data_IF_859476059692
#
_entry.id   IF_859476059692
#
_cell.length_a   1.000
_cell.length_b   1.000
_cell.length_c   1.000
_cell.angle_alpha   90.00
_cell.angle_beta   90.00
_cell.angle_gamma   90.00
#
_symmetry.space_group_name_H-M   'P 1'
#
loop_
_entity.id
_entity.type
_entity.pdbx_description
1 polymer ?
#
# COMPACT_ATOMS: atom_id res chain seq x y z
N UNK A 1 -11.16 20.32 23.36
CA UNK A 1 -11.99 20.61 22.27
C UNK A 1 -10.62 20.82 20.91
N UNK A 2 -9.72 21.12 20.85
CA UNK A 2 -8.68 21.01 20.10
C UNK A 2 -8.46 20.30 19.49
N UNK A 3 -8.18 18.83 20.08
CA UNK A 3 -7.86 17.06 19.84
C UNK A 3 -8.87 17.12 18.58
N UNK A 4 -10.22 17.26 18.93
CA UNK A 4 -11.42 16.81 18.16
C UNK A 4 -11.42 17.52 16.59
N UNK A 5 -11.18 19.05 16.65
CA UNK A 5 -10.94 19.63 15.26
C UNK A 5 -9.69 19.12 14.45
N UNK A 6 -8.66 18.99 14.96
CA UNK A 6 -7.83 18.51 14.75
C UNK A 6 -7.97 16.86 13.79
N UNK A 7 -8.49 16.28 14.63
CA UNK A 7 -9.05 14.97 13.95
C UNK A 7 -9.76 14.59 12.94
N UNK A 8 -11.08 15.81 13.19
CA UNK A 8 -12.10 15.93 12.14
C UNK A 8 -11.47 16.69 10.57
N UNK A 9 -10.56 17.50 10.67
CA UNK A 9 -9.66 17.65 9.81
C UNK A 9 -8.70 17.27 9.02
N UNK A 10 -8.60 15.79 10.04
CA UNK A 10 -7.30 15.27 9.28
C UNK A 10 -8.07 14.33 8.61
N UNK A 11 -9.12 13.69 9.23
CA UNK A 11 -10.13 12.72 8.67
C UNK A 11 -10.25 13.47 7.11
N UNK A 12 -11.38 14.82 7.27
CA UNK A 12 -11.39 15.13 5.52
C UNK A 12 -10.49 15.31 4.79
N UNK A 13 -9.19 15.37 5.37
CA UNK A 13 -7.79 15.65 4.33
C UNK A 13 -7.59 14.30 3.64
N UNK A 14 -7.58 13.15 4.58
CA UNK A 14 -7.75 11.63 4.42
C UNK A 14 -8.54 11.42 3.11
N UNK A 15 -9.85 11.71 3.70
CA UNK A 15 -10.63 11.61 2.38
C UNK A 15 -10.45 11.88 1.45
N UNK A 16 -10.35 13.19 1.34
CA UNK A 16 -10.38 14.27 0.19
C UNK A 16 -9.38 13.43 -0.81
N UNK A 17 -7.86 12.92 -0.14
CA UNK A 17 -6.47 12.43 -0.86
C UNK A 17 -6.68 11.10 -1.02
N UNK A 18 -7.98 9.98 -0.80
CA UNK A 18 -7.75 8.93 -1.35
C UNK A 18 -9.25 9.07 -2.44
N UNK A 19 -9.19 10.42 -2.49
CA UNK A 19 -10.18 10.06 -3.56
C UNK A 19 -9.75 9.75 -5.07
N UNK A 20 -10.41 8.53 -5.88
CA UNK A 20 -9.87 8.08 -6.79
C UNK A 20 -9.83 9.25 -7.96
N UNK A 21 -9.74 9.55 -9.31
CA UNK A 21 -8.85 9.67 -10.28
C UNK A 21 -10.05 9.49 -11.04
N UNK A 22 -10.55 10.12 -11.64
CA UNK A 22 -11.43 9.53 -13.22
C UNK A 22 -10.38 9.26 -14.37
N UNK A 23 -10.49 7.95 -15.36
CA UNK A 23 -9.85 7.62 -16.39
C UNK A 23 -8.01 7.05 -16.29
N UNK A 24 -8.09 6.66 -15.05
CA UNK A 24 -7.36 5.73 -15.07
C UNK A 24 -7.52 4.24 -15.70
N UNK A 25 -6.85 3.68 -16.37
CA UNK A 25 -6.45 2.76 -17.02
C UNK A 25 -5.53 1.32 -16.43
N UNK A 26 -5.77 0.53 -16.44
CA UNK A 26 -5.23 -0.47 -15.75
C UNK A 26 -4.17 -0.84 -17.50
N UNK A 27 -3.16 -0.79 -17.74
CA UNK A 27 -2.02 -1.27 -18.78
C UNK A 27 -1.99 -2.78 -18.96
N UNK A 28 -2.13 -3.02 -17.39
CA UNK A 28 -0.94 -4.60 -17.33
C UNK A 28 -2.48 -5.91 -18.08
N UNK A 29 -2.04 -6.62 -18.75
CA UNK A 29 -3.27 -7.80 -18.80
C UNK A 29 -2.98 -9.14 -18.01
N UNK A 30 -1.84 -8.82 -17.22
CA UNK A 30 -1.64 -10.29 -16.16
C UNK A 30 -3.00 -10.52 -15.70
N UNK A 31 -3.58 -11.58 -15.51
CA UNK A 31 -4.33 -11.73 -14.82
C UNK A 31 -3.90 -11.85 -12.99
N UNK A 32 -5.04 -11.67 -12.10
CA UNK A 32 -4.41 -11.68 -10.53
C UNK A 32 -4.25 -12.82 -10.01
N UNK A 33 -4.41 -13.67 -11.16
CA UNK A 33 -4.23 -15.17 -10.56
C UNK A 33 -2.96 -15.66 -10.71
N UNK A 34 -2.49 -15.00 -11.83
CA UNK A 34 -1.06 -15.52 -12.85
C UNK A 34 0.03 -14.52 -11.50
N UNK A 35 -0.39 -13.55 -10.61
CA UNK A 35 -0.01 -12.56 -9.92
C UNK A 35 0.37 -13.50 -8.42
N UNK A 36 -0.57 -14.34 -8.34
CA UNK A 36 -0.88 -14.92 -7.21
C UNK A 36 -0.21 -15.97 -7.12
N UNK A 37 -0.31 -16.66 -8.11
CA UNK A 37 0.56 -18.21 -8.13
C UNK A 37 2.53 -17.72 -8.36
N UNK A 38 2.49 -16.52 -8.61
CA UNK A 38 3.94 -15.94 -8.81
C UNK A 38 4.87 -15.52 -7.27
N UNK A 39 4.12 -15.05 -6.79
CA UNK A 39 3.96 -14.67 -5.68
C UNK A 39 4.94 -15.33 -4.05
N UNK A 40 6.11 -15.22 -3.14
CA UNK A 40 6.47 -15.61 -2.56
C UNK A 40 6.56 -14.98 -1.11
N UNK A 41 6.38 -15.36 -0.30
CA UNK A 41 6.33 -14.61 1.16
C UNK A 41 7.91 -13.67 1.16
N UNK A 42 7.47 -12.35 1.84
CA UNK A 42 8.49 -11.53 1.74
C UNK A 42 8.89 -10.76 0.26
N UNK A 43 8.68 -11.07 -0.41
CA UNK A 43 8.00 -10.52 -2.19
C UNK A 43 7.48 -8.66 -1.51
N UNK A 44 7.80 -7.78 -2.41
CA UNK A 44 7.55 -6.55 -2.27
C UNK A 44 6.47 -6.09 -3.27
N UNK A 45 5.23 -6.22 -3.43
CA UNK A 45 4.23 -5.55 -4.40
C UNK A 45 4.11 -4.15 -4.33
N UNK A 46 4.66 -3.32 -5.59
CA UNK A 46 4.43 -1.99 -6.16
C UNK A 46 2.89 -1.82 -6.40
N UNK A 47 2.14 -0.83 -6.38
CA UNK A 47 1.12 -0.63 -6.98
C UNK A 47 1.54 1.16 -7.23
N UNK A 48 0.50 1.02 -8.48
CA UNK A 48 0.42 2.26 -9.28
C UNK A 48 -1.02 2.52 -8.98
N UNK A 49 -0.99 3.22 -7.97
CA UNK A 49 -2.47 3.56 -7.49
C UNK A 49 -3.40 4.91 -8.28
N UNK A 50 -4.26 5.06 -7.92
CA UNK A 50 -4.74 5.85 -8.96
C UNK A 50 -5.90 7.21 -8.34
N UNK A 51 -5.24 7.35 -7.08
CA UNK A 51 -5.74 8.22 -5.76
C UNK A 51 -5.43 9.72 -6.20
N UNK A 52 -5.60 10.97 -5.39
CA UNK A 52 -5.05 12.07 -5.66
C UNK A 52 -3.58 12.30 -4.52
N UNK A 53 -3.49 11.25 -4.02
CA UNK A 53 -2.25 10.97 -2.92
C UNK A 53 -1.52 10.27 -3.48
N UNK A 54 -1.61 9.08 -4.14
CA UNK A 54 -0.84 8.53 -5.73
C UNK A 54 -0.31 9.38 -6.54
N UNK A 55 -0.86 10.15 -7.04
CA UNK A 55 -0.28 11.01 -8.15
C UNK A 55 0.44 11.93 -7.42
N UNK A 56 0.35 13.00 -6.36
CA UNK A 56 1.46 13.37 -5.37
C UNK A 56 2.23 12.83 -5.28
N UNK A 57 2.52 11.07 -4.98
CA UNK A 57 3.54 10.21 -4.66
C UNK A 57 4.39 10.22 -6.00
N UNK A 58 3.56 9.82 -6.90
CA UNK A 58 4.29 9.79 -7.96
C UNK A 58 5.01 10.55 -9.00
N UNK A 59 4.34 12.34 -8.57
CA UNK A 59 5.08 13.37 -9.12
C UNK A 59 6.41 13.45 -8.28
N UNK A 60 6.18 13.42 -7.19
CA UNK A 60 7.31 13.57 -6.28
C UNK A 60 8.66 12.54 -6.10
N UNK A 61 8.28 11.58 -6.23
CA UNK A 61 9.07 10.81 -6.37
C UNK A 61 9.76 10.13 -7.76
N UNK A 62 9.21 10.62 -8.75
CA UNK A 62 9.53 10.59 -10.30
C UNK A 62 9.05 9.14 -10.74
N UNK A 63 8.21 8.10 -10.03
CA UNK A 63 7.95 6.59 -10.40
C UNK A 63 6.77 6.64 -10.45
N UNK A 64 6.29 5.36 -11.30
CA UNK A 64 4.83 5.12 -11.83
C UNK A 64 4.42 4.54 -10.87
N UNK A 65 5.05 3.83 -9.24
CA UNK A 65 4.44 3.76 -8.33
C UNK A 65 3.93 4.39 -6.98
N UNK A 66 3.00 4.34 -6.47
CA UNK A 66 2.83 4.92 -5.56
C UNK A 66 2.40 4.30 -3.98
N UNK A 67 2.48 3.18 -3.99
CA UNK A 67 2.44 1.88 -2.99
C UNK A 67 2.94 1.11 -2.61
N UNK A 68 3.01 0.59 -2.08
CA UNK A 68 4.08 -0.81 -1.65
C UNK A 68 3.06 -1.45 -0.63
N UNK A 69 3.27 -3.11 -0.71
CA UNK A 69 2.72 -3.56 -0.13
C UNK A 69 3.67 -5.18 0.26
N UNK A 70 3.64 -5.81 1.56
CA UNK A 70 4.82 -7.01 1.85
C UNK A 70 3.71 -8.06 1.66
N UNK A 71 4.37 -8.94 0.75
CA UNK A 71 3.58 -10.64 1.18
C UNK A 71 3.95 -11.30 1.76
N UNK A 72 3.01 -11.44 3.08
CA UNK A 72 3.76 -12.44 4.30
C UNK A 72 3.11 -13.93 4.27
N UNK A 73 2.58 -14.09 2.90
CA UNK A 73 2.11 -15.50 2.77
C UNK A 73 0.66 -15.95 3.56
N UNK A 74 -0.04 -16.63 3.04
CA UNK A 74 -1.18 -17.20 3.22
C UNK A 74 -1.49 -17.42 4.95
N UNK A 75 -2.55 -16.93 5.26
CA UNK A 75 -3.37 -16.73 6.71
C UNK A 75 -4.80 -17.40 7.00
N UNK A 76 -5.09 -18.57 6.69
CA UNK A 76 -6.46 -19.09 6.89
C UNK A 76 -6.69 -19.88 5.97
N UNK A 77 -7.44 -21.46 5.83
CA UNK A 77 -7.76 -22.26 5.09
C UNK A 77 -8.59 -21.61 3.85
N UNK A 78 -7.92 -21.46 2.56
CA UNK A 78 -8.75 -21.38 1.57
C UNK A 78 -7.81 -20.67 0.49
N UNK A 79 -8.12 -20.49 -0.67
CA UNK A 79 -7.24 -20.13 -1.70
C UNK A 79 -7.28 -18.09 -1.51
N UNK A 80 -8.44 -17.72 -1.21
CA UNK A 80 -8.68 -16.50 -1.52
C UNK A 80 -7.82 -15.55 -0.13
N UNK A 81 -6.82 -15.80 0.17
CA UNK A 81 -6.10 -15.20 1.40
C UNK A 81 -4.96 -14.81 1.28
N UNK A 82 -4.42 -14.38 -0.01
CA UNK A 82 -3.24 -14.33 -0.50
C UNK A 82 -3.00 -12.70 0.53
N UNK A 83 -2.00 -12.52 1.63
CA UNK A 83 -1.83 -11.28 2.63
C UNK A 83 -1.49 -10.30 1.90
N UNK A 84 -1.43 -9.26 1.84
CA UNK A 84 -0.44 -8.28 1.90
C UNK A 84 -0.53 -7.56 2.76
N UNK A 85 0.80 -7.38 3.66
CA UNK A 85 0.71 -5.89 4.51
C UNK A 85 0.87 -4.88 4.17
N UNK A 86 -0.04 -3.59 4.57
CA UNK A 86 0.17 -2.39 3.89
C UNK A 86 -0.15 -1.38 4.73
N UNK A 87 0.29 -0.42 4.90
CA UNK A 87 -0.09 0.99 5.74
C UNK A 87 -0.47 2.09 4.93
N UNK A 88 -2.15 2.50 5.08
CA UNK A 88 -2.39 3.19 4.69
C UNK A 88 -3.15 4.83 6.01
N UNK A 89 -3.72 5.69 4.93
CA UNK A 89 -4.00 6.80 5.35
C UNK A 89 -5.24 6.52 6.92
N UNK A 90 -6.20 6.04 6.83
CA UNK A 90 -7.57 5.53 7.17
C UNK A 90 -7.09 4.39 8.00
N UNK A 91 -6.24 3.34 7.88
CA UNK A 91 -6.08 2.05 8.62
C UNK A 91 -5.33 1.90 9.90
N UNK A 92 -4.29 2.61 9.06
CA UNK A 92 -2.94 2.55 9.44
C UNK A 92 -1.95 1.08 8.34
N UNK A 93 -1.84 0.64 9.74
CA UNK A 93 -0.46 -0.76 9.41
C UNK A 93 -2.14 -2.09 9.11
N UNK A 94 -1.63 -2.58 8.19
CA UNK A 94 -3.19 -3.85 7.73
C UNK A 94 -3.14 -4.74 7.02
N UNK A 95 -3.75 -6.06 6.71
CA UNK A 95 -3.72 -6.75 5.79
C UNK A 95 -4.57 -6.45 4.93
N UNK A 96 -4.18 -6.88 3.79
CA UNK A 96 -5.28 -6.36 2.68
C UNK A 96 -5.16 -7.63 1.44
N UNK A 97 -6.38 -8.07 0.88
CA UNK A 97 -6.46 -9.17 0.17
C UNK A 97 -5.51 -8.41 -1.58
N UNK A 98 -4.99 -9.61 -2.33
CA UNK A 98 -4.26 -9.37 -3.46
C UNK A 98 -5.54 -8.40 -4.41
N UNK A 99 -6.24 -9.27 -3.86
CA UNK A 99 -8.04 -8.99 -5.27
C UNK A 99 -7.93 -7.16 -4.94
N UNK A 100 -8.19 -6.88 -3.83
CA UNK A 100 -7.98 -5.68 -3.99
C UNK A 100 -7.75 -4.65 -5.18
N UNK A 101 -6.54 -5.04 -5.30
CA UNK A 101 -5.66 -4.40 -6.42
C UNK A 101 -5.67 -4.67 -7.65
N UNK A 102 -6.89 -6.12 -7.86
CA UNK A 102 -7.27 -6.78 -9.03
C UNK A 102 -7.24 -5.87 -10.36
N UNK A 103 -7.62 -4.22 -10.27
CA UNK A 103 -8.04 -3.14 -10.94
C UNK A 103 -6.48 -2.16 -11.33
N UNK A 104 -5.80 -2.56 -10.85
CA UNK A 104 -4.39 -1.70 -10.91
C UNK A 104 -3.21 -2.16 -11.59
N UNK A 105 -1.96 -1.78 -11.81
CA UNK A 105 -0.78 -1.92 -12.58
C UNK A 105 -0.02 -2.84 -11.24
N UNK A 106 0.55 -3.50 -11.20
CA UNK A 106 0.84 -4.10 -10.11
C UNK A 106 2.61 -4.18 -10.79
N UNK A 107 4.13 -4.49 -9.44
CA UNK A 107 4.57 -4.84 -10.01
C UNK A 107 5.74 -5.76 -8.83
N UNK A 108 5.61 -7.11 -8.79
CA UNK A 108 6.34 -7.93 -7.93
C UNK A 108 8.24 -7.85 -7.96
N UNK A 109 8.69 -7.30 -6.51
CA UNK A 109 9.63 -7.04 -6.54
C UNK A 109 10.27 -7.98 -5.56
N UNK A 110 10.80 -8.87 -5.56
CA UNK A 110 11.49 -9.89 -5.13
C UNK A 110 13.01 -9.59 -4.50
N UNK A 111 13.36 -9.65 -3.28
CA UNK A 111 14.48 -9.31 -2.62
C UNK A 111 15.87 -10.61 -2.97
N UNK A 112 16.61 -10.02 -3.38
CA UNK A 112 17.62 -10.73 -3.99
C UNK A 112 18.73 -11.19 -2.63
N UNK A 113 19.19 -12.73 -2.33
CA UNK A 113 19.48 -13.36 -1.56
C UNK A 113 18.90 -13.21 0.04
N UNK A 114 17.18 -13.33 -0.10
CA UNK A 114 17.14 -13.34 1.03
C UNK A 114 16.60 -14.74 1.06
N UNK A 115 16.72 -15.55 2.52
CA UNK A 115 16.28 -17.38 2.78
C UNK A 115 14.92 -16.99 2.68
N UNK A 116 14.17 -18.20 2.90
CA UNK A 116 13.12 -18.56 2.95
C UNK A 116 12.46 -18.32 4.34
N UNK A 117 13.69 -18.48 5.45
CA UNK A 117 13.85 -18.37 6.71
C UNK A 117 13.41 -16.95 7.58
N UNK A 118 14.71 -16.10 6.38
CA UNK A 118 14.27 -14.75 6.60
C UNK A 118 13.04 -14.14 6.08
N UNK A 119 12.83 -14.61 5.26
CA UNK A 119 11.52 -13.87 4.50
C UNK A 119 10.13 -14.20 5.58
N UNK A 120 10.43 -15.41 6.10
CA UNK A 120 9.54 -15.79 7.63
C UNK A 120 9.96 -14.52 8.90
N UNK A 121 10.69 -14.46 9.08
CA UNK A 121 11.03 -13.92 10.37
C UNK A 121 10.54 -12.32 9.65
N UNK A 122 10.81 -11.79 8.58
CA UNK A 122 10.55 -10.51 8.08
C UNK A 122 9.01 -9.95 7.77
N UNK A 123 8.31 -11.41 7.46
CA UNK A 123 6.47 -11.62 7.62
C UNK A 123 6.08 -11.20 9.11
N UNK A 124 6.81 -12.05 9.89
CA UNK A 124 6.21 -12.41 10.95
C UNK A 124 6.53 -10.91 11.90
N UNK A 125 7.90 -10.34 11.91
CA UNK A 125 8.34 -8.60 12.60
C UNK A 125 7.14 -7.67 11.78
N UNK A 126 7.05 -7.75 10.03
CA UNK A 126 6.45 -7.13 9.97
C UNK A 126 4.43 -7.13 10.43
N UNK A 127 4.58 -8.05 10.59
CA UNK A 127 2.75 -8.83 11.05
C UNK A 127 2.65 -7.99 12.93
N UNK A 128 3.86 -8.05 13.27
CA UNK A 128 3.68 -7.41 14.93
C UNK A 128 3.40 -6.10 14.86
N UNK A 129 3.43 -5.20 13.65
CA UNK A 129 3.08 -4.00 13.20
C UNK A 129 1.59 -3.58 13.04
N UNK A 130 0.71 -4.85 12.78
CA UNK A 130 -0.69 -4.26 12.36
C UNK A 130 -1.46 -4.22 13.65
N UNK A 131 -2.13 -2.78 13.29
CA UNK A 131 -2.89 -1.40 14.12
C UNK A 131 -1.80 -0.24 14.11
N UNK A 132 -0.73 -0.16 14.13
CA UNK A 132 -0.27 1.09 14.18
C UNK A 132 -0.77 2.09 13.14
N UNK A 133 -0.66 3.48 13.53
CA UNK A 133 -1.43 4.23 13.15
C UNK A 133 -0.05 4.83 12.07
N UNK A 134 -0.69 5.14 10.96
CA UNK A 134 -0.36 5.99 9.93
C UNK A 134 0.31 7.33 10.26
N UNK A 135 1.69 7.93 10.53
CA UNK A 135 1.80 9.22 10.60
C UNK A 135 2.08 10.33 9.62
N UNK A 136 0.46 10.84 9.81
CA UNK A 136 -0.21 11.85 9.18
C UNK A 136 0.63 13.01 9.29
N UNK A 137 1.54 13.57 10.05
CA UNK A 137 2.81 14.38 10.20
C UNK A 137 3.26 14.82 9.33
N UNK A 138 4.00 13.44 8.86
CA UNK A 138 4.71 13.56 7.79
C UNK A 138 4.16 13.74 6.34
N UNK A 139 2.85 12.81 6.26
CA UNK A 139 1.84 13.45 5.14
C UNK A 139 1.84 14.98 5.09
N UNK A 140 1.37 15.37 6.17
CA UNK A 140 1.25 16.97 5.98
C UNK A 140 2.23 17.00 5.44
N UNK A 141 4.17 17.39 6.12
CA UNK A 141 4.95 18.01 5.77
C UNK A 141 5.37 17.47 3.97
N UNK A 142 4.99 16.34 3.69
CA UNK A 142 5.13 16.21 2.01
C UNK A 142 4.00 16.81 1.16
N UNK A 143 2.66 17.24 1.74
CA UNK A 143 1.54 18.18 1.12
C UNK A 143 2.36 19.41 0.88
N UNK A 144 2.99 19.67 2.12
CA UNK A 144 3.45 21.16 2.23
C UNK A 144 4.59 21.12 1.29
N UNK A 145 5.50 20.49 1.23
CA UNK A 145 6.44 20.38 0.20
C UNK A 145 6.08 20.78 -1.32
N UNK A 146 4.54 20.13 -1.17
CA UNK A 146 4.09 19.81 -2.98
C UNK A 146 3.82 21.51 -3.12
N UNK A 147 2.78 22.12 -2.13
CA UNK A 147 2.80 23.22 -2.30
C UNK A 147 3.29 24.47 -2.29
N UNK A 148 4.37 24.41 -1.91
CA UNK A 148 5.51 25.26 -1.89
C UNK A 148 6.56 25.59 -3.13
N UNK A 149 6.08 24.34 -4.20
CA UNK A 149 6.80 24.71 -5.84
C UNK A 149 5.75 25.14 -6.58
#
# INVERSE_FOLDING_TARGET
MFNSLKRVIGERLAAFLSKELPGYQRLDTVAIADVAMTLEKGDIVLVDGNTRISTAIKYLTQSTWSHACLYVGEKGAGSSHLNLLEANLKKGVHLTNLDHYANSNLRICRPVNLSKEEAAQLAEFASQRIGHQYDLKNVADLIRYVIQK
#
